data_IF_266712646932
#
_entry.id   IF_266712646932
#
_cell.length_a   1.000
_cell.length_b   1.000
_cell.length_c   1.000
_cell.angle_alpha   90.00
_cell.angle_beta   90.00
_cell.angle_gamma   90.00
#
_symmetry.space_group_name_H-M   'P 1'
#
loop_
_entity.id
_entity.type
_entity.pdbx_description
1 polymer ?
#
# COMPACT_ATOMS: atom_id res chain seq x y z
N UNK A 1 8.41 -7.75 15.79
CA UNK A 1 9.25 -7.31 14.74
C UNK A 1 8.99 -7.44 13.43
N UNK A 2 9.47 -5.85 13.05
CA UNK A 2 8.71 -5.72 11.76
C UNK A 2 9.35 -5.77 10.84
N UNK A 3 8.51 -6.74 9.89
CA UNK A 3 8.75 -7.02 8.60
C UNK A 3 9.15 -6.12 7.80
N UNK A 4 10.22 -6.38 6.73
CA UNK A 4 10.50 -5.52 5.55
C UNK A 4 10.72 -5.60 4.22
N UNK A 5 10.12 -5.51 2.82
CA UNK A 5 10.65 -6.09 1.65
C UNK A 5 11.83 -5.26 1.31
N UNK A 6 12.90 -6.09 0.74
CA UNK A 6 14.51 -5.68 0.14
C UNK A 6 13.96 -4.70 -0.76
N UNK A 7 12.82 -4.82 -1.81
CA UNK A 7 12.59 -4.61 -3.27
C UNK A 7 12.43 -3.43 -2.80
N UNK A 8 11.83 -2.98 -2.12
CA UNK A 8 10.94 -1.61 -1.46
C UNK A 8 12.20 -1.00 -0.56
N UNK A 9 12.96 -1.69 0.17
CA UNK A 9 13.86 -0.79 0.83
C UNK A 9 14.97 -0.06 -0.31
N UNK A 10 15.07 -1.04 -1.26
CA UNK A 10 15.43 -0.73 -2.26
C UNK A 10 14.84 0.59 -3.43
N UNK A 11 14.09 1.27 -3.47
CA UNK A 11 13.29 2.33 -4.04
C UNK A 11 13.78 3.67 -2.53
N UNK A 12 14.37 4.67 -3.11
CA UNK A 12 14.89 5.81 -2.02
C UNK A 12 13.67 6.54 -1.75
N UNK A 13 13.20 7.31 -0.86
CA UNK A 13 12.50 8.04 -0.28
C UNK A 13 11.09 6.86 0.16
N UNK A 14 11.39 6.13 0.20
CA UNK A 14 10.17 5.10 0.39
C UNK A 14 10.88 4.53 1.76
N UNK A 15 9.76 4.71 3.22
CA UNK A 15 10.03 4.06 4.03
C UNK A 15 8.78 3.22 4.18
N UNK A 16 8.47 1.59 4.67
CA UNK A 16 7.36 0.85 5.07
C UNK A 16 7.97 -0.25 5.60
N UNK A 17 6.38 -0.96 6.16
CA UNK A 17 7.30 -2.09 7.41
C UNK A 17 6.06 -3.02 6.71
N UNK A 18 6.09 -4.00 7.75
CA UNK A 18 5.28 -5.38 7.56
C UNK A 18 4.57 -5.76 9.37
N UNK A 19 3.81 -4.95 9.95
CA UNK A 19 3.37 -4.97 11.38
C UNK A 19 3.19 -5.53 12.15
N UNK A 20 3.31 -6.41 13.38
CA UNK A 20 2.69 -7.40 14.53
C UNK A 20 1.47 -6.19 15.04
N UNK A 21 0.71 -6.97 16.13
CA UNK A 21 -0.43 -6.33 16.35
C UNK A 21 0.01 -5.37 17.62
N UNK A 22 1.05 -6.06 18.54
CA UNK A 22 2.49 -5.28 19.55
C UNK A 22 2.72 -4.04 18.22
N UNK A 23 3.51 -4.13 17.60
CA UNK A 23 3.47 -2.80 16.55
C UNK A 23 2.45 -1.96 16.03
N UNK A 24 1.72 -2.40 15.67
CA UNK A 24 0.66 -2.04 15.37
C UNK A 24 -0.17 -0.62 16.51
N UNK A 25 -0.20 -1.31 17.74
CA UNK A 25 -0.63 -0.68 19.07
C UNK A 25 -0.15 0.61 19.09
N UNK A 26 1.40 0.72 18.87
CA UNK A 26 1.70 1.97 18.87
C UNK A 26 2.20 2.65 17.67
N UNK A 27 1.17 2.64 16.56
CA UNK A 27 1.33 3.30 15.22
C UNK A 27 0.40 4.55 15.73
N UNK A 28 0.63 5.54 14.93
CA UNK A 28 -0.21 6.60 15.03
C UNK A 28 -1.25 6.35 13.93
N UNK A 29 -2.36 6.25 13.80
CA UNK A 29 -3.39 5.90 12.95
C UNK A 29 -4.00 7.25 12.69
N UNK A 30 -3.52 8.01 13.45
CA UNK A 30 -4.29 9.60 12.97
C UNK A 30 -3.71 10.40 11.68
N UNK A 31 -2.57 9.35 11.83
CA UNK A 31 -1.66 10.12 10.23
C UNK A 31 -1.88 9.30 9.32
N UNK A 32 -2.52 7.99 9.11
CA UNK A 32 -2.89 7.45 7.82
C UNK A 32 -3.83 8.10 6.93
N UNK A 33 -3.79 8.05 5.65
CA UNK A 33 -4.93 8.05 4.69
C UNK A 33 -6.04 7.38 5.59
N UNK A 34 -7.31 7.64 5.53
CA UNK A 34 -8.35 7.09 6.19
C UNK A 34 -9.10 6.27 5.44
N UNK A 35 -9.45 4.69 5.36
CA UNK A 35 -10.30 3.93 4.57
C UNK A 35 -11.28 3.48 5.27
N UNK A 36 -12.58 2.83 4.98
CA UNK A 36 -13.41 1.83 5.38
C UNK A 36 -13.00 0.63 4.90
N UNK A 37 -12.50 -0.57 5.02
CA UNK A 37 -12.38 -1.73 4.23
C UNK A 37 -13.76 -2.21 4.16
N UNK A 38 -14.13 -3.03 2.84
CA UNK A 38 -15.26 -3.16 3.15
C UNK A 38 -15.31 -4.90 1.88
N UNK A 39 -13.85 -5.09 1.79
CA UNK A 39 -13.56 -6.18 0.90
C UNK A 39 -14.15 -6.07 -0.66
N UNK A 40 -13.67 -4.81 -0.98
CA UNK A 40 -14.18 -4.20 -2.42
C UNK A 40 -13.19 -4.55 -3.13
N UNK A 41 -13.18 -4.06 -4.68
CA UNK A 41 -12.05 -3.38 -5.20
C UNK A 41 -12.13 -1.74 -5.48
N UNK A 42 -12.27 -1.03 -4.91
CA UNK A 42 -12.42 0.40 -4.63
C UNK A 42 -10.82 0.84 -4.29
N UNK A 43 -10.16 1.72 -5.27
CA UNK A 43 -9.17 2.34 -4.87
C UNK A 43 -9.14 3.83 -4.23
N UNK A 44 -9.52 4.17 -3.13
CA UNK A 44 -9.69 5.62 -2.95
C UNK A 44 -7.87 6.14 -3.20
N UNK A 45 -8.14 7.12 -4.23
CA UNK A 45 -7.08 8.31 -4.17
C UNK A 45 -6.56 9.42 -3.34
N UNK A 46 -5.79 9.39 -2.11
CA UNK A 46 -6.08 10.09 -1.49
C UNK A 46 -4.76 11.42 -2.13
N UNK A 47 -5.49 12.78 -1.57
CA UNK A 47 -4.72 13.95 -2.00
C UNK A 47 -4.75 14.69 -0.99
N UNK A 48 -5.99 15.01 -0.10
CA UNK A 48 -6.37 15.39 0.80
C UNK A 48 -7.22 14.81 1.82
N UNK A 49 -7.23 15.38 3.53
CA UNK A 49 -8.46 14.97 4.73
C UNK A 49 -9.81 15.19 4.01
N UNK A 50 -10.44 13.99 4.29
CA UNK A 50 -11.41 14.12 3.95
C UNK A 50 -12.56 13.87 5.32
N UNK A 51 -13.47 14.83 5.53
CA UNK A 51 -14.67 14.40 6.74
C UNK A 51 -15.13 13.19 7.16
N UNK A 52 -15.29 12.07 6.11
CA UNK A 52 -15.37 10.67 6.39
C UNK A 52 -14.90 10.12 5.37
N UNK A 53 -14.34 8.78 5.94
CA UNK A 53 -14.04 7.68 5.62
C UNK A 53 -14.42 7.10 4.28
N UNK A 54 -13.94 7.10 3.20
CA UNK A 54 -14.29 6.92 2.15
C UNK A 54 -14.48 4.59 2.37
N UNK A 55 -15.21 4.26 1.56
CA UNK A 55 -15.28 2.25 1.79
C UNK A 55 -14.50 2.54 0.35
N UNK A 56 -13.13 2.11 0.54
CA UNK A 56 -12.15 1.43 -0.29
C UNK A 56 -11.05 0.25 0.71
N UNK A 57 -10.52 -0.42 -0.53
CA UNK A 57 -9.71 -1.54 -0.15
C UNK A 57 -8.21 -1.60 -0.82
N UNK A 58 -7.97 -0.21 -1.11
CA UNK A 58 -6.75 0.23 -1.15
C UNK A 58 -6.97 1.46 -1.24
N UNK A 59 -5.70 2.40 -0.82
CA UNK A 59 -5.08 3.63 -0.82
C UNK A 59 -3.88 4.32 -1.56
N UNK A 60 -4.41 4.81 -2.69
CA UNK A 60 -3.39 5.09 -3.35
C UNK A 60 -2.78 6.93 -3.03
N UNK A 61 -1.43 6.85 -3.00
CA UNK A 61 -1.15 8.72 -3.11
C UNK A 61 -0.10 8.64 -3.46
N UNK A 62 -0.08 9.93 -3.89
CA UNK A 62 1.19 11.31 -4.31
C UNK A 62 1.56 11.77 -3.76
N UNK A 63 1.14 12.12 -2.74
CA UNK A 63 0.88 13.50 -1.70
C UNK A 63 2.27 12.93 -0.75
N UNK A 64 3.90 13.59 -1.02
CA UNK A 64 5.06 13.22 0.09
C UNK A 64 4.33 13.42 1.40
N UNK A 65 5.00 12.48 1.89
CA UNK A 65 4.99 13.00 3.19
C UNK A 65 3.56 11.72 4.23
N UNK A 66 2.47 11.71 3.10
CA UNK A 66 1.57 11.13 3.44
C UNK A 66 1.63 9.67 3.71
N UNK A 67 1.46 9.14 4.84
CA UNK A 67 1.52 7.17 5.33
C UNK A 67 0.06 6.73 4.72
N UNK A 68 0.34 5.77 4.05
CA UNK A 68 -1.21 4.92 3.41
C UNK A 68 -0.77 3.72 4.20
N UNK A 69 -1.94 3.05 4.52
CA UNK A 69 -1.90 2.01 5.28
C UNK A 69 -3.30 0.70 5.14
N UNK A 70 -3.89 -0.24 4.94
CA UNK A 70 -4.83 -0.43 5.61
C UNK A 70 -5.00 -1.75 7.07
N UNK A 71 -5.99 -2.31 7.12
CA UNK A 71 -5.29 -3.37 8.32
C UNK A 71 -5.69 -5.17 7.90
N UNK A 72 -5.47 -5.66 8.67
CA UNK A 72 -5.59 -7.26 8.18
C UNK A 72 -5.83 -7.93 9.27
N UNK A 73 -6.68 -9.42 9.10
CA UNK A 73 -6.49 -10.39 9.81
C UNK A 73 -6.39 -11.21 8.97
N UNK A 74 -5.57 -11.56 8.15
CA UNK A 74 -5.70 -13.30 7.55
C UNK A 74 -5.87 -12.78 5.68
N UNK A 75 -6.62 -11.42 5.72
CA UNK A 75 -6.39 -10.83 4.22
C UNK A 75 -4.87 -10.89 3.94
N UNK A 76 -4.34 -10.84 2.25
CA UNK A 76 -3.45 -10.24 1.90
C UNK A 76 -3.16 -8.87 2.24
N UNK A 77 -2.12 -8.54 2.69
CA UNK A 77 -1.93 -7.41 2.58
C UNK A 77 -0.73 -6.71 1.51
N UNK A 78 -0.96 -6.03 0.76
CA UNK A 78 0.25 -5.44 -0.62
C UNK A 78 0.30 -4.01 -0.35
N UNK A 79 1.90 -4.03 -0.55
CA UNK A 79 2.49 -2.56 -0.61
C UNK A 79 2.83 -2.34 -1.58
N UNK A 80 2.79 -1.44 -2.67
CA UNK A 80 2.77 -1.03 -3.94
C UNK A 80 3.50 0.26 -3.98
N UNK A 81 4.91 0.64 -4.84
CA UNK A 81 5.34 1.89 -5.07
C UNK A 81 5.93 2.02 -6.25
N UNK A 82 5.86 3.63 -6.92
CA UNK A 82 6.73 3.36 -8.40
C UNK A 82 8.01 3.92 -7.60
N UNK A 83 9.10 3.28 -9.04
CA UNK A 83 10.41 3.33 -9.24
C UNK A 83 11.09 4.48 -8.38
N UNK A 84 10.54 5.59 -9.07
CA UNK A 84 11.10 7.05 -8.58
C UNK A 84 10.28 7.32 -7.41
N UNK A 85 10.15 6.62 -6.35
CA UNK A 85 9.28 6.91 -5.07
C UNK A 85 8.04 7.38 -5.22
N UNK A 86 7.80 7.94 -6.24
CA UNK A 86 6.47 9.27 -6.55
C UNK A 86 5.27 8.90 -6.18
N UNK A 87 5.18 7.70 -6.12
CA UNK A 87 3.94 7.29 -5.55
C UNK A 87 3.60 5.84 -4.81
N UNK A 88 2.85 5.68 -4.25
CA UNK A 88 2.84 4.82 -3.15
C UNK A 88 1.30 3.96 -3.09
N UNK A 89 0.99 3.09 -2.68
CA UNK A 89 -0.45 2.22 -2.68
C UNK A 89 -0.15 1.34 -1.53
N UNK A 90 -1.10 1.24 -0.36
CA UNK A 90 -1.62 -0.13 0.28
C UNK A 90 -2.86 -0.94 -0.25
N UNK A 91 -2.62 -2.07 -0.28
CA UNK A 91 -3.92 -3.28 -0.79
C UNK A 91 -4.56 -3.92 0.44
N UNK A 92 -5.31 -4.10 0.87
CA UNK A 92 -6.06 -4.62 1.20
C UNK A 92 -7.00 -6.29 0.14
N UNK A 93 -6.17 -7.10 0.34
CA UNK A 93 -6.77 -7.96 -0.72
C UNK A 93 -7.16 -9.02 0.14
N UNK A 94 -8.55 -9.13 0.57
CA UNK A 94 -9.35 -10.32 0.79
C UNK A 94 -9.77 -10.98 -0.38
N UNK A 95 -10.32 -12.19 -0.41
CA UNK A 95 -10.59 -13.17 -1.24
C UNK A 95 -11.40 -12.75 -2.33
N UNK A 96 -13.06 -11.84 -1.95
CA UNK A 96 -13.68 -10.59 -2.81
C UNK A 96 -13.05 -9.96 -3.28
N UNK A 97 -12.14 -9.15 -3.03
CA UNK A 97 -11.48 -8.03 -3.15
C UNK A 97 -10.52 -8.45 -4.40
N UNK A 98 -9.98 -9.66 -4.05
CA UNK A 98 -8.88 -10.94 -5.35
C UNK A 98 -9.62 -10.78 -6.72
N UNK A 99 -10.94 -11.80 -6.31
CA UNK A 99 -11.50 -11.93 -7.02
C UNK A 99 -12.16 -10.98 -8.13
N UNK A 100 -12.70 -9.93 -7.51
CA UNK A 100 -12.83 -7.88 -7.82
C UNK A 100 -12.36 -7.49 -8.64
N UNK A 101 -10.64 -7.99 -8.42
CA UNK A 101 -9.90 -7.16 -8.92
C UNK A 101 -9.56 -5.93 -8.39
N UNK A 102 -9.05 -6.00 -6.82
CA UNK A 102 -8.59 -4.76 -6.68
C UNK A 102 -6.96 -4.78 -6.56
N UNK A 103 -6.60 -5.51 -7.01
CA UNK A 103 -4.82 -5.85 -7.39
C UNK A 103 -5.09 -4.91 -9.05
N UNK A 104 -5.80 -5.15 -9.97
CA UNK A 104 -5.61 -4.56 -10.93
C UNK A 104 -5.85 -3.46 -11.33
N UNK A 105 -6.96 -3.33 -10.58
CA UNK A 105 -7.22 -1.30 -9.91
C UNK A 105 -6.30 -0.77 -9.40
N UNK A 106 -5.64 -1.14 -8.38
CA UNK A 106 -4.25 -0.43 -7.63
C UNK A 106 -3.09 -0.69 -8.89
N UNK A 107 -3.27 -1.15 -9.63
CA UNK A 107 -2.02 -1.13 -10.59
C UNK A 107 -2.30 -0.02 -11.81
N UNK A 108 -3.65 -0.24 -12.10
CA UNK A 108 -4.46 0.93 -12.99
C UNK A 108 -4.12 2.37 -12.03
N UNK A 109 -4.01 2.72 -11.37
CA UNK A 109 -3.82 3.97 -10.70
C UNK A 109 -2.02 4.46 -11.41
N UNK A 110 -1.21 3.68 -11.07
CA UNK A 110 0.45 3.79 -11.50
C UNK A 110 0.21 4.29 -12.49
N UNK A 111 -0.41 3.32 -13.46
CA UNK A 111 -0.32 3.56 -15.55
C UNK A 111 -1.00 4.87 -15.51
N UNK A 112 -1.93 5.11 -14.94
CA UNK A 112 -2.77 6.85 -15.12
C UNK A 112 -1.67 7.34 -14.92
N UNK A 113 -0.86 7.65 -14.17
CA UNK A 113 -0.55 9.23 -13.39
C UNK A 113 1.59 8.97 -14.74
N UNK A 114 1.07 7.89 -15.54
CA UNK A 114 2.71 8.07 -16.32
C UNK A 114 3.91 7.39 -15.33
N UNK A 115 3.62 6.74 -14.35
CA UNK A 115 4.97 5.99 -12.66
C UNK A 115 4.66 4.75 -14.03
N UNK A 116 5.91 4.29 -14.47
CA UNK A 116 6.07 2.88 -15.17
C UNK A 116 6.15 1.79 -13.86
N UNK A 117 4.89 1.18 -14.70
CA UNK A 117 5.01 -0.07 -13.70
C UNK A 117 5.01 -1.28 -15.17
N UNK A 118 6.35 -1.47 -14.51
CA UNK A 118 6.83 -2.25 -16.03
C UNK A 118 5.75 -3.30 -16.59
N UNK A 119 5.87 -3.23 -18.04
CA UNK A 119 4.81 -4.47 -18.22
C UNK A 119 6.15 -5.55 -18.69
N UNK A 120 5.35 -6.50 -18.40
CA UNK A 120 6.77 -7.65 -18.43
C UNK A 120 7.93 -8.30 -19.74
N UNK A 121 9.04 -8.15 -19.15
CA UNK A 121 10.27 -8.09 -20.36
C UNK A 121 11.02 -7.41 -19.35
N UNK A 122 11.55 -8.91 -18.01
CA UNK A 122 12.98 -9.11 -17.78
C UNK A 122 13.53 -7.32 -17.26
N UNK A 123 12.84 -6.91 -16.29
CA UNK A 123 13.23 -6.22 -14.92
C UNK A 123 12.62 -5.36 -14.69
N UNK A 124 12.56 -6.12 -13.28
CA UNK A 124 11.34 -5.54 -12.10
C UNK A 124 10.65 -4.41 -11.61
N UNK A 125 9.28 -3.46 -11.62
CA UNK A 125 8.84 -2.96 -10.47
C UNK A 125 8.29 -3.66 -9.21
N UNK A 126 7.56 -2.94 -8.31
CA UNK A 126 7.82 -3.98 -7.08
C UNK A 126 6.48 -4.00 -6.30
N UNK A 127 5.85 -5.66 -6.73
CA UNK A 127 4.72 -5.37 -6.00
C UNK A 127 5.55 -6.59 -4.47
N UNK A 128 4.76 -6.46 -3.15
CA UNK A 128 5.42 -6.68 -2.24
C UNK A 128 4.24 -7.40 -1.02
N UNK A 129 4.38 -8.71 -1.20
CA UNK A 129 3.90 -9.46 0.16
C UNK A 129 4.52 -10.17 0.95
N UNK A 130 4.36 -10.37 2.44
CA UNK A 130 5.62 -11.06 3.66
C UNK A 130 4.93 -12.58 3.36
N UNK A 131 3.66 -13.13 2.71
CA UNK A 131 3.10 -14.36 3.55
C UNK A 131 2.44 -15.10 1.80
N UNK A 132 3.34 -16.34 2.14
CA UNK A 132 2.89 -17.71 2.34
C UNK A 132 2.67 -18.11 3.81
N UNK A 133 1.47 -18.91 4.32
CA UNK A 133 1.98 -19.06 6.10
C UNK A 133 1.49 -18.43 6.49
N UNK A 134 0.32 -18.57 7.07
CA UNK A 134 -0.53 -18.75 8.36
C UNK A 134 -0.63 -17.22 8.87
N UNK A 135 -1.98 -16.46 9.51
CA UNK A 135 -2.53 -16.31 10.28
C UNK A 135 -2.04 -14.88 10.84
N UNK A 136 -3.14 -13.79 11.05
CA UNK A 136 -2.80 -12.47 11.54
C UNK A 136 -1.68 -11.60 11.37
N UNK A 137 -1.88 -10.83 10.59
CA UNK A 137 -0.80 -9.33 10.02
C UNK A 137 -1.66 -8.14 9.82
N UNK A 138 -1.27 -7.52 10.67
CA UNK A 138 -2.25 -6.07 10.53
C UNK A 138 -1.07 -5.08 9.95
N UNK A 139 -1.54 -4.30 8.88
CA UNK A 139 -1.09 -3.37 7.94
C UNK A 139 -0.40 -1.75 8.46
N UNK A 140 0.30 -1.26 7.41
CA UNK A 140 1.86 -0.56 7.20
C UNK A 140 1.80 0.52 6.38
N UNK A 141 2.24 1.31 6.79
CA UNK A 141 2.69 2.25 6.14
C UNK A 141 3.33 2.94 4.78
N UNK A 142 3.28 2.53 3.95
CA UNK A 142 3.92 3.20 3.00
C UNK A 142 4.30 5.18 3.07
N UNK A 143 5.32 5.77 2.87
CA UNK A 143 5.44 7.21 2.61
C UNK A 143 6.14 7.23 1.43
N UNK A 144 5.74 8.54 0.42
CA UNK A 144 6.85 8.71 -0.27
C UNK A 144 7.23 9.98 -0.02
N UNK A 145 8.94 10.20 0.63
CA UNK A 145 9.64 11.46 0.69
C UNK A 145 10.24 11.99 -0.52
N UNK A 146 10.06 13.11 -0.11
CA UNK A 146 11.43 13.93 -1.33
C UNK A 146 12.51 13.73 -1.57
N UNK A 147 12.87 13.09 -2.93
CA UNK A 147 13.66 13.05 -3.69
C UNK A 147 15.64 13.40 -2.89
N UNK A 148 15.96 13.17 -2.34
CA UNK A 148 17.35 13.16 -1.57
C UNK A 148 18.00 14.10 -3.26
N UNK A 149 18.51 15.45 -3.02
CA UNK A 149 19.48 16.15 -4.54
C UNK A 149 20.53 15.44 -3.97
#
# INVERSE_FOLDING_TARGET
MAYTSRLLNAIPGIRHAFLDVHETAAFPYAELAPVKLVHGNEVHHYQQPLPTRPHADAVFTAVAGQKVGVVTADCLPLLIASRDGRYVCSVHAGWQGLVSGIVDNSLACFRQQGGGIGRSGHRRGAVYSPLLLRSLRRILSATAGPARR
#
